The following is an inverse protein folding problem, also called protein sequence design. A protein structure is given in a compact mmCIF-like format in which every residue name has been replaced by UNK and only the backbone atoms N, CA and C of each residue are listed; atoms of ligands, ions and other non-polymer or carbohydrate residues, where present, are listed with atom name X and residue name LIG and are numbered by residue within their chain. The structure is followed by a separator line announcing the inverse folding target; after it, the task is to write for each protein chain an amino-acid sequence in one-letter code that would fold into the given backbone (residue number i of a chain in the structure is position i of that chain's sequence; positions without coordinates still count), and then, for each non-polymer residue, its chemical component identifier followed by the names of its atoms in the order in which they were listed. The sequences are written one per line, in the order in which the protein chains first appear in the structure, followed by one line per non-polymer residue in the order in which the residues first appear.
data_IF_637624292867
#
_entry.id   IF_637624292867
#
_cell.length_a   1.000
_cell.length_b   1.000
_cell.length_c   1.000
_cell.angle_alpha   90.00
_cell.angle_beta   90.00
_cell.angle_gamma   90.00
#
_symmetry.space_group_name_H-M   'P 1'
#
loop_
_entity.id
_entity.type
_entity.pdbx_description
1 polymer ?
#
# COMPACT_ATOMS: atom_id res chain seq x y z
N UNK A 1 -15.75 10.26 13.86
CA UNK A 1 -14.66 9.53 13.09
C UNK A 1 -15.37 8.09 13.34
N UNK A 2 -15.02 7.53 14.82
CA UNK A 2 -14.64 6.17 14.57
C UNK A 2 -15.88 5.25 14.67
N UNK A 3 -17.32 5.53 14.24
CA UNK A 3 -18.07 4.97 13.63
C UNK A 3 -18.31 4.77 11.94
N UNK A 4 -17.61 5.55 11.30
CA UNK A 4 -17.65 5.54 9.89
C UNK A 4 -16.48 4.55 9.60
N UNK A 5 -15.43 4.39 9.78
CA UNK A 5 -15.13 3.20 9.54
C UNK A 5 -15.60 1.43 9.87
N UNK A 6 -16.29 1.59 10.98
CA UNK A 6 -17.18 0.24 11.43
C UNK A 6 -18.21 0.46 11.14
N UNK A 7 -18.83 1.25 10.11
CA UNK A 7 -20.14 0.83 9.88
C UNK A 7 -20.62 0.22 8.71
N UNK A 8 -21.66 -0.79 8.68
CA UNK A 8 -21.85 -1.88 7.71
C UNK A 8 -22.81 -0.63 6.66
N UNK A 9 -23.19 0.06 6.98
CA UNK A 9 -24.07 1.21 6.32
C UNK A 9 -22.97 2.08 5.24
N UNK A 10 -22.32 2.45 5.44
CA UNK A 10 -20.96 2.89 4.60
C UNK A 10 -20.28 2.30 4.06
N UNK A 11 -19.90 1.92 2.50
CA UNK A 11 -19.42 1.20 1.88
C UNK A 11 -17.80 1.45 1.88
N UNK A 12 -16.69 0.56 2.19
CA UNK A 12 -15.63 1.21 1.98
C UNK A 12 -15.09 0.99 0.69
N UNK A 13 -15.75 0.67 -0.24
CA UNK A 13 -15.33 0.72 -1.61
C UNK A 13 -15.06 2.03 -2.05
N UNK A 14 -15.82 3.62 -2.06
CA UNK A 14 -15.29 4.20 -2.79
C UNK A 14 -13.98 5.07 -2.30
N UNK A 15 -13.77 4.65 -1.24
CA UNK A 15 -12.59 4.74 -0.37
C UNK A 15 -11.51 4.08 -0.95
N UNK A 16 -11.80 2.93 -1.27
CA UNK A 16 -10.54 1.93 -1.93
C UNK A 16 -10.78 2.38 -3.26
N UNK A 17 -11.12 2.50 -4.15
CA UNK A 17 -11.24 2.97 -5.31
C UNK A 17 -10.48 4.22 -5.34
N UNK A 18 -11.02 4.96 -4.24
CA UNK A 18 -10.11 6.31 -4.59
C UNK A 18 -8.27 6.12 -3.82
N UNK A 19 -8.28 5.21 -3.21
CA UNK A 19 -6.70 5.06 -2.87
C UNK A 19 -6.34 4.76 -4.03
N UNK A 20 -6.93 3.29 -4.60
CA UNK A 20 -6.29 2.81 -5.59
C UNK A 20 -5.88 3.76 -6.84
N UNK A 21 -7.05 4.11 -6.94
CA UNK A 21 -6.55 5.28 -8.36
C UNK A 21 -5.29 6.32 -8.23
N UNK A 22 -5.47 6.95 -7.03
CA UNK A 22 -4.10 7.89 -6.30
C UNK A 22 -2.88 6.79 -6.34
N UNK A 23 -2.58 5.99 -5.94
CA UNK A 23 -1.38 5.21 -5.81
C UNK A 23 -1.01 4.72 -7.36
N UNK A 24 -2.10 4.78 -7.90
CA UNK A 24 -1.61 4.23 -9.37
C UNK A 24 -1.15 5.88 -10.00
N UNK A 25 -1.16 6.79 -10.05
CA UNK A 25 -1.06 8.07 -10.02
C UNK A 25 0.47 8.71 -9.29
N UNK A 26 0.32 8.31 -7.98
CA UNK A 26 1.59 8.69 -7.17
C UNK A 26 3.27 8.08 -7.41
N UNK A 27 2.69 6.55 -7.40
CA UNK A 27 3.67 5.98 -6.80
C UNK A 27 4.69 5.67 -8.18
N UNK A 28 4.19 6.13 -10.18
CA UNK A 28 5.16 5.93 -10.94
C UNK A 28 6.50 7.02 -10.91
N UNK A 29 6.16 7.72 -10.07
CA UNK A 29 7.43 9.25 -10.15
C UNK A 29 8.37 8.57 -9.31
N UNK A 30 7.86 8.62 -7.94
CA UNK A 30 8.79 7.48 -7.09
C UNK A 30 9.21 6.24 -7.20
N UNK A 31 9.26 5.30 -7.97
CA UNK A 31 9.16 3.70 -8.56
C UNK A 31 10.24 4.41 -9.74
N UNK A 32 9.77 5.16 -10.47
CA UNK A 32 10.88 5.52 -11.62
C UNK A 32 12.15 6.65 -11.18
N UNK A 33 12.33 7.12 -9.90
CA UNK A 33 13.42 7.78 -9.28
C UNK A 33 13.78 6.42 -8.57
N UNK A 34 13.27 5.79 -8.38
CA UNK A 34 14.05 4.72 -7.65
C UNK A 34 14.62 4.01 -8.58
N UNK A 35 14.48 3.78 -9.62
CA UNK A 35 14.36 2.73 -11.44
C UNK A 35 13.97 1.22 -11.07
N UNK A 36 12.94 0.89 -10.39
CA UNK A 36 12.07 0.14 -10.35
C UNK A 36 11.29 0.06 -12.24
N UNK A 37 10.81 1.10 -12.56
CA UNK A 37 10.65 1.30 -13.54
C UNK A 37 10.97 2.51 -14.59
N UNK A 38 10.39 2.44 -15.50
CA UNK A 38 10.92 3.43 -16.83
C UNK A 38 10.42 4.73 -16.56
N UNK A 39 11.56 5.79 -16.90
CA UNK A 39 11.08 7.35 -16.46
C UNK A 39 9.56 7.73 -17.29
N UNK A 40 9.31 7.46 -17.88
CA UNK A 40 8.15 7.40 -18.89
C UNK A 40 6.79 6.43 -18.42
N UNK A 41 7.09 6.19 -17.42
CA UNK A 41 5.60 5.20 -16.83
C UNK A 41 5.18 6.61 -16.11
N UNK A 42 4.09 7.02 -16.99
CA UNK A 42 2.93 7.71 -16.15
C UNK A 42 1.96 7.25 -14.98
N UNK A 43 1.11 6.16 -15.30
CA UNK A 43 0.41 5.36 -14.47
C UNK A 43 0.63 4.03 -14.94
N UNK A 44 0.03 3.53 -12.79
CA UNK A 44 0.49 2.12 -13.20
C UNK A 44 -0.74 1.38 -13.45
N UNK A 45 -0.66 -0.42 -14.09
CA UNK A 45 -2.01 -0.87 -14.40
C UNK A 45 -2.82 -1.21 -12.95
N UNK A 46 -4.20 -1.05 -13.11
CA UNK A 46 -5.09 -1.68 -12.16
C UNK A 46 -6.12 -2.79 -12.17
N UNK A 47 -6.17 -3.34 -11.11
CA UNK A 47 -6.93 -4.43 -11.27
C UNK A 47 -7.12 -5.64 -12.27
N UNK A 48 -5.60 -6.15 -12.59
CA UNK A 48 -5.23 -7.13 -13.70
C UNK A 48 -5.74 -8.27 -13.26
N UNK A 49 -6.70 -8.63 -14.57
CA UNK A 49 -6.52 -10.07 -14.20
C UNK A 49 -5.65 -11.11 -14.64
N UNK A 50 -5.86 -12.39 -14.77
CA UNK A 50 -4.90 -13.73 -15.14
C UNK A 50 -3.18 -13.74 -14.51
N UNK A 51 -3.84 -12.60 -13.84
CA UNK A 51 -2.52 -13.03 -12.89
C UNK A 51 -2.15 -13.96 -12.17
N UNK A 52 -2.97 -14.78 -11.87
CA UNK A 52 -3.35 -16.60 -11.40
C UNK A 52 -4.14 -16.84 -12.16
N UNK A 53 -3.20 -17.88 -13.26
CA UNK A 53 -4.13 -18.60 -14.67
C UNK A 53 -5.14 -19.21 -14.57
N UNK A 54 -5.26 -20.06 -12.93
CA UNK A 54 -6.26 -21.14 -13.03
C UNK A 54 -7.32 -20.11 -12.45
N UNK A 55 -7.28 -18.73 -11.87
CA UNK A 55 -8.59 -18.20 -11.67
C UNK A 55 -8.35 -16.50 -12.02
N UNK A 56 -8.96 -16.68 -13.66
CA UNK A 56 -8.51 -15.98 -14.42
C UNK A 56 -9.63 -14.28 -14.17
N UNK A 57 -10.80 -14.68 -13.36
CA UNK A 57 -11.92 -13.35 -13.11
C UNK A 57 -11.05 -12.58 -11.62
N UNK A 58 -9.86 -13.25 -11.10
CA UNK A 58 -9.42 -12.96 -9.46
C UNK A 58 -8.68 -11.48 -10.57
N UNK A 59 -8.78 -10.69 -9.21
CA UNK A 59 -7.91 -9.09 -9.39
C UNK A 59 -7.06 -9.30 -7.71
N UNK A 60 -6.00 -9.77 -8.85
CA UNK A 60 -5.18 -9.60 -6.85
C UNK A 60 -4.48 -8.70 -6.51
N UNK A 61 -4.34 -7.53 -7.45
CA UNK A 61 -3.64 -6.27 -6.91
C UNK A 61 -4.86 -5.38 -7.41
N UNK A 62 -4.82 -4.43 -6.07
CA UNK A 62 -5.61 -3.00 -7.27
C UNK A 62 -4.83 -2.28 -7.89
N UNK A 63 -3.24 -2.42 -7.41
CA UNK A 63 -2.16 -1.32 -8.08
C UNK A 63 -0.76 -2.38 -8.61
N UNK A 64 -0.56 -2.41 -9.76
CA UNK A 64 0.36 -3.34 -9.86
C UNK A 64 2.07 -2.49 -11.18
N UNK A 65 2.85 -3.12 -10.70
CA UNK A 65 4.31 -2.56 -11.80
C UNK A 65 5.11 -4.14 -12.06
N UNK A 66 5.35 -3.89 -13.40
CA UNK A 66 6.66 -4.91 -13.23
C UNK A 66 7.70 -4.01 -13.51
N UNK A 67 9.21 -4.74 -12.57
CA UNK A 67 10.08 -3.78 -12.32
C UNK A 67 10.77 -4.18 -13.95
N UNK A 68 11.90 -3.07 -13.56
CA UNK A 68 12.81 -3.31 -15.44
C UNK A 68 13.90 -3.12 -14.96
N UNK A 69 14.40 -4.97 -14.84
CA UNK A 69 15.65 -5.45 -13.84
C UNK A 69 16.92 -4.53 -15.02
N UNK A 70 17.31 -3.56 -16.19
CA UNK A 70 18.16 -3.47 -16.78
C UNK A 70 17.90 -1.93 -16.90
N UNK A 71 17.39 -1.44 -16.29
CA UNK A 71 17.27 0.65 -16.40
C UNK A 71 18.72 0.93 -15.73
N UNK A 72 19.41 0.58 -15.01
CA UNK A 72 21.06 0.80 -15.10
C UNK A 72 21.75 0.06 -14.60
N UNK A 73 22.94 0.13 -14.44
CA UNK A 73 24.06 -1.03 -13.68
C UNK A 73 23.96 -0.84 -12.21
N UNK A 74 23.05 0.14 -11.95
CA UNK A 74 22.69 0.38 -10.24
C UNK A 74 21.53 0.13 -9.86
N UNK A 75 20.35 -0.11 -10.84
CA UNK A 75 19.41 -0.37 -10.37
C UNK A 75 18.67 -1.59 -9.57
N UNK A 76 18.06 -1.28 -8.83
CA UNK A 76 17.71 -2.59 -7.66
C UNK A 76 17.37 -3.65 -8.15
N UNK A 77 18.26 -4.90 -7.74
CA UNK A 77 17.83 -6.36 -8.17
C UNK A 77 16.49 -6.58 -7.35
N UNK A 78 15.22 -7.39 -8.80
CA UNK A 78 13.92 -6.71 -8.00
C UNK A 78 13.68 -8.12 -9.15
N UNK A 79 13.50 -9.28 -8.94
CA UNK A 79 13.33 -10.67 -10.33
C UNK A 79 12.32 -10.91 -10.34
N UNK A 80 11.31 -10.53 -9.84
CA UNK A 80 10.03 -10.62 -9.56
C UNK A 80 9.25 -10.19 -11.01
N UNK A 81 8.13 -10.80 -11.53
CA UNK A 81 7.31 -10.66 -12.95
C UNK A 81 6.46 -9.34 -13.22
N UNK A 82 6.07 -9.15 -11.47
CA UNK A 82 4.80 -8.54 -11.17
C UNK A 82 4.93 -8.49 -9.85
N UNK A 83 4.97 -6.67 -9.23
CA UNK A 83 5.01 -6.02 -7.61
C UNK A 83 3.58 -5.41 -7.85
N UNK A 84 2.85 -6.25 -7.31
CA UNK A 84 1.85 -6.15 -6.44
C UNK A 84 1.09 -5.77 -5.38
N UNK A 85 0.44 -4.44 -5.63
CA UNK A 85 -0.02 -4.00 -4.31
C UNK A 85 -1.44 -3.87 -3.86
N UNK A 86 -1.88 -4.31 -2.48
CA UNK A 86 -3.41 -4.97 -2.55
C UNK A 86 -3.79 -3.82 -1.34
N UNK A 87 -4.65 -3.04 -1.63
CA UNK A 87 -4.93 -1.98 -0.50
C UNK A 87 -5.78 -2.69 0.35
N UNK A 88 -5.88 -2.44 1.64
CA UNK A 88 -7.40 -2.66 2.30
C UNK A 88 -7.26 -1.35 3.69
N UNK A 89 -8.40 -1.42 3.98
CA UNK A 89 -8.92 -0.32 4.85
C UNK A 89 -8.99 -0.68 6.25
N UNK A 90 -8.34 -1.18 7.02
CA UNK A 90 -8.79 -1.18 8.51
C UNK A 90 -9.51 -1.16 9.05
N UNK A 91 -10.89 -1.20 9.59
CA UNK A 91 -12.19 -0.59 10.71
C UNK A 91 -10.86 0.16 11.71
N UNK A 92 -11.49 1.09 12.05
CA UNK A 92 -11.02 1.88 13.26
C UNK A 92 -10.82 0.49 14.64
N UNK A 93 -9.70 0.89 15.53
CA UNK A 93 -9.20 -0.45 16.28
C UNK A 93 -10.08 0.26 17.29
N UNK A 94 -11.11 -0.86 18.72
CA UNK A 94 -11.56 -0.39 19.41
C UNK A 94 -10.51 -0.16 20.36
N UNK A 95 -10.07 1.01 20.90
CA UNK A 95 -9.04 1.66 21.59
C UNK A 95 -9.82 1.50 23.25
N UNK A 96 -9.40 0.32 24.15
CA UNK A 96 -9.53 0.14 25.78
C UNK A 96 -9.43 1.99 26.10
N UNK A 97 -9.96 2.60 27.24
CA UNK A 97 -9.38 4.06 27.76
C UNK A 97 -8.16 3.57 28.32
N UNK A 98 -7.41 4.60 28.08
CA UNK A 98 -6.39 4.81 28.60
C UNK A 98 -5.66 4.97 29.81
N UNK A 99 -5.39 3.53 30.69
CA UNK A 99 -4.78 3.45 32.49
C UNK A 99 -3.76 4.53 31.93
N UNK A 100 -3.49 5.07 33.04
CA UNK A 100 -2.55 6.09 33.59
C UNK A 100 -1.12 4.83 33.54
N UNK A 101 -0.63 4.58 32.94
CA UNK A 101 0.82 3.55 32.72
C UNK A 101 1.42 5.33 31.64
N UNK A 102 2.81 4.80 32.24
CA UNK A 102 4.04 5.80 31.55
C UNK A 102 4.56 5.26 29.90
N UNK A 103 3.83 3.88 29.57
CA UNK A 103 4.01 3.23 28.15
C UNK A 103 2.79 3.39 27.34
N UNK A 104 1.89 4.32 27.94
CA UNK A 104 0.55 4.52 26.84
C UNK A 104 1.10 4.43 25.38
N UNK A 105 2.05 5.59 25.03
CA UNK A 105 2.26 5.77 23.50
C UNK A 105 2.60 4.30 22.73
N UNK A 106 3.16 3.69 23.45
CA UNK A 106 3.97 2.40 22.68
C UNK A 106 3.04 1.10 22.67
N UNK A 107 2.24 0.88 23.81
CA UNK A 107 0.97 0.20 24.15
C UNK A 107 0.40 0.81 22.77
N UNK A 108 -0.20 1.60 22.80
CA UNK A 108 -1.32 2.19 21.43
C UNK A 108 -0.27 2.02 20.13
N UNK A 109 0.71 2.20 19.54
CA UNK A 109 1.42 2.06 18.87
C UNK A 109 1.36 0.38 18.74
N UNK A 110 1.78 0.06 19.54
CA UNK A 110 1.94 -1.44 19.30
C UNK A 110 0.25 -2.25 19.18
N UNK A 111 -0.92 -1.95 19.18
CA UNK A 111 -1.76 -2.17 19.56
C UNK A 111 -2.67 -1.80 17.53
N UNK A 112 -2.15 -0.72 17.37
CA UNK A 112 -2.53 -0.46 15.67
C UNK A 112 -1.50 -0.73 15.32
N UNK A 113 -0.11 -1.38 15.20
CA UNK A 113 0.21 -2.28 14.20
C UNK A 113 -0.14 -3.98 14.33
N UNK A 114 -0.49 -4.12 15.62
CA UNK A 114 -1.59 -5.44 15.65
C UNK A 114 -2.89 -5.61 14.75
N UNK A 115 -3.60 -4.22 14.83
CA UNK A 115 -4.79 -4.23 14.15
C UNK A 115 -4.36 -4.21 12.80
N UNK A 116 -3.25 -3.58 12.07
CA UNK A 116 -2.84 -3.40 10.72
C UNK A 116 -2.65 -4.96 10.14
N UNK A 117 -1.43 -5.42 10.73
CA UNK A 117 -1.43 -7.28 10.53
C UNK A 117 -2.73 -8.06 10.78
N UNK A 118 -3.48 -7.40 11.34
CA UNK A 118 -4.51 -8.66 11.24
C UNK A 118 -5.56 -8.86 9.54
N UNK A 119 -5.13 -7.11 8.83
CA UNK A 119 -5.84 -6.90 7.67
C UNK A 119 -5.03 -7.17 6.74
N UNK A 120 -4.01 -7.10 6.75
CA UNK A 120 -2.33 -7.34 5.89
C UNK A 120 -2.49 -9.21 6.08
N UNK A 121 -2.88 -9.62 7.04
CA UNK A 121 -3.16 -11.28 7.13
C UNK A 121 -4.60 -12.12 6.43
N UNK A 122 -5.13 -10.99 6.36
CA UNK A 122 -6.46 -11.55 5.72
C UNK A 122 -6.54 -11.38 4.22
N UNK A 123 -5.22 -10.41 3.42
CA UNK A 123 -5.04 -10.10 2.05
C UNK A 123 -4.17 -11.24 1.96
N UNK A 124 -2.95 -11.59 2.06
CA UNK A 124 -2.17 -12.94 2.40
C UNK A 124 -2.47 -14.31 2.36
N UNK A 125 -3.61 -14.15 3.04
CA UNK A 125 -4.48 -15.50 3.11
C UNK A 125 -5.82 -15.60 1.94
N UNK A 126 -6.06 -14.71 1.27
CA UNK A 126 -6.85 -14.11 0.56
C UNK A 126 -8.70 -14.52 1.36
N UNK A 127 -8.32 -14.16 2.69
CA UNK A 127 -9.95 -14.70 3.46
C UNK A 127 -10.88 -14.76 2.29
N UNK A 128 -11.27 -13.22 1.82
CA UNK A 128 -12.68 -13.41 0.69
C UNK A 128 -12.57 -13.98 -0.34
N UNK A 129 -11.67 -14.95 -0.64
CA UNK A 129 -11.64 -16.73 -2.08
C UNK A 129 -11.91 -17.68 -0.99
N UNK A 130 -12.18 -17.63 0.01
CA UNK A 130 -12.62 -18.81 1.44
C UNK A 130 -11.85 -19.75 1.38
N UNK A 131 -11.93 -21.26 0.43
CA UNK A 131 -10.85 -22.10 0.33
C UNK A 131 -9.72 -22.23 -0.95
N UNK A 132 -10.31 -21.16 -1.75
CA UNK A 132 -9.10 -21.27 -2.93
C UNK A 132 -8.05 -20.11 -2.54
N UNK A 133 -8.67 -19.19 -1.55
CA UNK A 133 -7.15 -18.30 -1.49
C UNK A 133 -5.95 -19.03 -0.96
N UNK A 134 -5.89 -19.13 -0.51
CA UNK A 134 -4.10 -20.12 0.06
C UNK A 134 -3.63 -20.15 -1.79
N UNK A 135 -4.54 -21.06 -2.74
CA UNK A 135 -4.42 -21.87 -3.78
C UNK A 135 -3.59 -20.57 -4.96
N UNK A 136 -4.49 -19.40 -5.24
CA UNK A 136 -3.97 -18.26 -5.49
C UNK A 136 -3.24 -17.90 -5.28
N UNK A 137 -2.63 -17.58 -4.03
CA UNK A 137 -1.38 -17.31 -3.44
C UNK A 137 -0.59 -18.36 -4.27
N UNK A 138 -0.29 -19.16 -4.38
CA UNK A 138 0.12 -20.65 -4.86
C UNK A 138 0.57 -19.72 -6.32
N UNK A 139 -0.08 -19.63 -6.67
CA UNK A 139 -0.19 -19.27 -8.51
C UNK A 139 0.37 -18.47 -8.44
N UNK A 140 -0.30 -17.20 -7.73
CA UNK A 140 0.72 -15.83 -7.71
C UNK A 140 2.51 -16.03 -7.37
N UNK A 141 2.82 -17.32 -6.89
CA UNK A 141 4.05 -17.25 -6.23
C UNK A 141 4.59 -18.38 -7.26
N UNK A 142 4.03 -18.85 -8.35
CA UNK A 142 4.65 -19.71 -9.68
C UNK A 142 4.87 -19.11 -10.64
N UNK A 143 3.98 -17.43 -11.23
CA UNK A 143 4.28 -16.57 -11.95
C UNK A 143 5.20 -15.88 -11.24
N UNK A 144 6.00 -16.08 -10.56
CA UNK A 144 6.98 -15.15 -9.58
C UNK A 144 6.92 -13.88 -9.53
N UNK A 145 5.33 -13.73 -9.29
CA UNK A 145 4.81 -12.40 -8.75
C UNK A 145 4.50 -12.14 -7.33
N UNK A 146 4.53 -11.37 -6.64
CA UNK A 146 4.77 -10.80 -5.38
C UNK A 146 3.84 -10.00 -4.73
N UNK A 147 3.01 -9.94 -3.89
CA UNK A 147 1.72 -9.28 -3.28
C UNK A 147 1.99 -8.89 -1.60
N UNK A 148 2.24 -7.45 -2.25
CA UNK A 148 2.03 -6.58 -0.77
C UNK A 148 1.38 -5.72 -0.47
N UNK A 149 0.30 -6.44 0.95
CA UNK A 149 -0.70 -5.80 1.45
C UNK A 149 -0.62 -4.10 1.77
N UNK A 150 -1.50 -3.43 1.60
CA UNK A 150 -0.96 -2.42 1.98
C UNK A 150 -2.59 -1.38 2.16
N UNK A 151 -2.33 -2.02 3.89
CA UNK A 151 -3.20 -1.22 4.91
C UNK A 151 -2.80 0.23 5.12
N UNK A 152 -4.16 1.07 4.79
CA UNK A 152 -4.31 2.57 5.26
C UNK A 152 -5.79 2.71 6.32
N UNK A 153 -5.05 3.47 7.00
CA UNK A 153 -6.33 3.90 8.57
C UNK A 153 -6.57 5.74 8.10
N UNK A 154 -7.36 5.61 9.08
CA UNK A 154 -8.03 6.60 8.81
C UNK A 154 -6.95 8.01 9.68
N UNK A 155 -6.00 7.68 10.27
CA UNK A 155 -4.83 8.51 10.72
C UNK A 155 -3.97 9.46 9.73
N UNK A 156 -4.20 9.16 8.35
CA UNK A 156 -3.50 9.60 7.31
C UNK A 156 -2.01 9.36 7.81
N UNK A 157 -0.89 10.09 6.90
CA UNK A 157 0.23 9.76 6.65
C UNK A 157 1.26 8.73 7.23
N UNK A 158 2.72 8.42 7.51
CA UNK A 158 3.14 8.01 7.98
C UNK A 158 2.56 6.97 8.94
N UNK A 159 1.80 6.96 10.06
CA UNK A 159 1.47 6.77 11.10
C UNK A 159 -0.18 6.18 11.00
N UNK A 160 -0.44 6.03 9.57
CA UNK A 160 -1.68 5.77 9.23
C UNK A 160 -1.68 4.11 8.09
N UNK A 161 -0.56 4.03 8.33
CA UNK A 161 -0.26 2.71 7.24
C UNK A 161 0.33 1.39 8.05
N UNK A 162 0.07 0.52 7.47
CA UNK A 162 0.16 -0.94 7.69
C UNK A 162 1.49 -0.96 7.37
N UNK A 163 2.35 -1.96 8.59
CA UNK A 163 3.91 -2.31 8.28
C UNK A 163 4.86 -3.25 7.18
N UNK A 164 3.59 -3.61 6.39
CA UNK A 164 4.08 -4.30 5.14
C UNK A 164 4.11 -2.68 4.06
N UNK A 165 3.11 -2.03 3.70
CA UNK A 165 3.04 -0.65 3.46
C UNK A 165 4.55 0.39 3.68
N UNK A 166 5.08 0.27 5.41
CA UNK A 166 5.79 0.87 5.81
C UNK A 166 7.29 0.51 4.99
N UNK A 167 7.63 -1.21 5.29
CA UNK A 167 8.12 -1.79 4.89
C UNK A 167 8.74 -1.19 3.01
N UNK A 168 7.27 -1.71 2.54
CA UNK A 168 7.59 -1.26 0.80
C UNK A 168 8.36 0.62 0.59
N UNK A 169 7.60 1.37 1.00
CA UNK A 169 7.93 2.92 1.27
C UNK A 169 9.00 3.30 1.82
N UNK A 170 9.31 3.15 3.10
CA UNK A 170 10.49 3.45 4.13
C UNK A 170 10.78 2.79 4.46
N UNK A 171 11.04 1.27 3.84
CA UNK A 171 11.95 -0.23 4.80
C UNK A 171 12.04 -0.41 5.62
N UNK A 172 11.23 -0.09 6.61
CA UNK A 172 10.46 -0.09 8.19
C UNK A 172 10.01 -1.40 8.54
N UNK A 173 11.46 -1.91 9.83
CA UNK A 173 10.69 -3.54 9.97
C UNK A 173 9.56 -3.43 10.79
N UNK A 174 8.44 -4.34 10.55
CA UNK A 174 7.34 -5.07 11.58
C UNK A 174 8.41 -5.24 12.96
N UNK A 175 7.41 -4.56 13.97
CA UNK A 175 7.73 -5.17 15.41
C UNK A 175 7.63 -6.41 15.41
N UNK A 176 6.87 -7.32 14.74
CA UNK A 176 6.60 -8.46 14.75
C UNK A 176 6.02 -9.03 13.23
N UNK A 177 7.26 -10.26 13.35
CA UNK A 177 6.79 -11.07 12.14
C UNK A 177 5.26 -11.27 11.91
N UNK A 178 4.49 -11.55 10.78
CA UNK A 178 2.97 -11.75 10.41
C UNK A 178 3.50 -13.37 10.48
N UNK A 179 2.19 -14.08 10.64
CA UNK A 179 2.86 -15.62 11.64
C UNK A 179 1.36 -16.92 10.72
N UNK A 180 0.85 -16.58 9.73
CA UNK A 180 -0.39 -17.36 9.76
C UNK A 180 -0.46 -18.77 10.15
N UNK A 181 -1.50 -19.58 9.60
CA UNK A 181 -1.74 -20.68 10.40
C UNK A 181 -1.04 -21.85 8.98
N UNK A 182 -1.04 -23.32 9.79
CA UNK A 182 0.07 -24.31 8.75
C UNK A 182 -1.25 -24.74 7.65
N UNK A 183 -2.44 -24.70 7.69
CA UNK A 183 -3.43 -24.51 6.49
C UNK A 183 -3.09 -23.69 5.56
N UNK A 184 -2.61 -22.55 5.56
CA UNK A 184 -2.37 -21.71 4.88
C UNK A 184 -0.73 -21.42 4.36
N UNK A 185 -0.12 -22.23 3.97
CA UNK A 185 1.69 -22.09 3.59
C UNK A 185 1.65 -21.43 2.47
N UNK A 186 1.16 -21.41 1.32
CA UNK A 186 1.31 -20.37 0.16
C UNK A 186 1.48 -18.53 0.87
N UNK A 187 0.33 -18.50 1.81
CA UNK A 187 0.18 -17.39 2.79
C UNK A 187 2.01 -16.89 3.30
N UNK A 188 2.15 -17.79 3.86
CA UNK A 188 3.36 -17.73 4.81
C UNK A 188 4.79 -17.33 3.50
N UNK A 189 4.68 -18.11 2.80
CA UNK A 189 5.57 -18.40 1.37
C UNK A 189 5.67 -17.05 0.82
N UNK A 190 4.45 -16.38 0.46
CA UNK A 190 4.27 -15.05 0.11
C UNK A 190 4.63 -14.16 1.22
N UNK A 191 4.30 -13.93 2.27
CA UNK A 191 4.83 -13.03 3.41
C UNK A 191 6.66 -12.99 2.72
N UNK A 192 7.28 -13.95 3.73
CA UNK A 192 8.75 -14.63 3.01
C UNK A 192 9.24 -13.99 2.14
N UNK A 193 8.42 -13.85 0.72
CA UNK A 193 8.67 -13.10 -0.50
C UNK A 193 9.07 -12.07 -0.12
N UNK A 194 7.71 -11.58 0.51
CA UNK A 194 7.75 -9.90 0.10
C UNK A 194 8.06 -8.91 1.28
N UNK A 195 8.59 -9.56 2.32
CA UNK A 195 9.50 -9.46 3.43
C UNK A 195 10.67 -8.46 3.15
N UNK A 196 11.98 -8.93 2.43
CA UNK A 196 13.12 -8.93 2.23
C UNK A 196 13.46 -8.59 1.39
N UNK A 197 14.53 -8.18 0.62
CA UNK A 197 15.21 -8.19 -0.97
C UNK A 197 15.27 -9.76 -1.29
N UNK A 198 14.80 -9.97 -2.34
CA UNK A 198 14.88 -8.95 -3.49
C UNK A 198 13.46 -7.99 -4.06
N UNK A 199 12.57 -8.33 -2.56
CA UNK A 199 11.54 -7.61 -2.97
C UNK A 199 11.88 -5.62 -2.39
N UNK A 200 11.01 -5.13 -3.01
CA UNK A 200 11.34 -3.75 -3.14
C UNK A 200 10.72 -3.44 -1.76
N UNK A 201 11.54 -2.44 -1.08
CA UNK A 201 11.34 -2.08 -0.29
C UNK A 201 12.08 -0.30 0.36
N UNK A 202 12.08 -0.12 0.69
CA UNK A 202 12.68 1.92 1.38
C UNK A 202 12.58 2.08 -0.21
N UNK A 203 11.54 1.72 -0.93
CA UNK A 203 11.38 2.35 -2.62
C UNK A 203 11.51 4.15 -2.58
N UNK A 204 10.65 4.74 -1.46
CA UNK A 204 10.99 6.20 -1.38
C UNK A 204 12.31 6.61 -0.71
N UNK A 205 13.30 6.25 0.36
CA UNK A 205 14.47 5.77 1.03
C UNK A 205 15.63 6.00 -0.42
N UNK A 206 15.29 4.93 -1.20
CA UNK A 206 16.28 4.74 -2.48
C UNK A 206 16.14 6.21 -3.59
N UNK A 207 14.78 6.31 -3.62
CA UNK A 207 14.17 7.78 -4.31
C UNK A 207 15.23 9.08 -4.18
N UNK A 208 15.06 9.12 -2.98
CA UNK A 208 15.58 10.21 -2.42
C UNK A 208 17.30 10.33 -2.56
N UNK A 209 17.82 9.27 -2.51
CA UNK A 209 19.46 9.10 -2.41
C UNK A 209 19.06 9.11 -3.69
N UNK A 210 18.68 8.23 -4.78
CA UNK A 210 19.10 8.51 -6.07
C UNK A 210 18.93 10.06 -6.54
N UNK A 211 17.76 10.61 -6.21
CA UNK A 211 17.50 12.17 -6.85
C UNK A 211 18.52 13.58 -6.09
N UNK A 212 18.60 13.04 -4.63
CA UNK A 212 20.07 13.93 -4.32
C UNK A 212 21.19 14.00 -5.29
N UNK A 213 22.21 12.67 -5.45
CA UNK A 213 22.83 11.68 -6.68
C UNK A 213 22.51 12.88 -7.89
N UNK A 214 21.86 12.97 -7.90
CA UNK A 214 21.28 13.20 -9.43
C UNK A 214 20.46 14.61 -9.49
N UNK A 215 20.16 15.24 -8.89
CA UNK A 215 19.78 16.29 -8.51
C UNK A 215 20.26 17.60 -9.38
N UNK A 216 19.17 17.65 -10.73
CA UNK A 216 18.76 18.59 -11.87
C UNK A 216 18.27 20.09 -11.42
N UNK A 217 17.40 19.77 -10.76
CA UNK A 217 16.49 21.02 -9.96
C UNK A 217 16.86 20.94 -8.19
N UNK A 218 16.23 22.01 -7.85
CA UNK A 218 16.10 22.80 -6.47
C UNK A 218 14.98 21.72 -5.50
N UNK A 219 13.72 21.54 -6.55
CA UNK A 219 12.50 20.95 -5.68
C UNK A 219 12.48 19.94 -6.44
N UNK A 220 12.05 18.48 -5.73
CA UNK A 220 11.48 17.60 -6.60
C UNK A 220 9.71 17.45 -6.83
N UNK A 221 9.35 18.26 -5.91
CA UNK A 221 7.70 18.42 -6.10
C UNK A 221 7.54 19.42 -6.43
N UNK A 222 8.11 20.59 -7.54
CA UNK A 222 8.18 21.89 -7.88
C UNK A 222 7.48 22.93 -6.72
N UNK A 223 7.76 21.86 -5.70
CA UNK A 223 7.30 23.21 -4.16
C UNK A 223 8.61 23.22 -3.53
N UNK A 224 8.65 24.28 -2.19
CA UNK A 224 9.05 24.65 -1.61
C UNK A 224 8.72 23.61 -0.58
N UNK A 225 7.54 23.27 -0.45
CA UNK A 225 6.86 22.05 0.50
C UNK A 225 7.41 20.54 0.42
N UNK A 226 7.52 20.57 -1.04
CA UNK A 226 7.99 19.54 -1.27
C UNK A 226 9.32 18.97 -1.39
N UNK A 227 10.31 19.26 -0.94
CA UNK A 227 11.87 19.68 -1.51
C UNK A 227 12.40 18.29 -2.01
N UNK A 228 12.10 16.73 -1.31
CA UNK A 228 12.83 15.85 -1.79
C UNK A 228 11.58 14.58 -2.19
N UNK A 229 11.89 13.04 -3.27
CA UNK A 229 10.86 12.65 -2.60
C UNK A 229 10.20 12.28 -2.18
N UNK A 230 10.69 12.04 -0.60
CA UNK A 230 10.26 11.44 0.78
C UNK A 230 8.92 12.42 0.80
N UNK A 231 9.11 13.92 1.08
CA UNK A 231 7.99 14.70 1.43
C UNK A 231 7.39 14.88 0.37
N UNK A 232 7.76 14.75 -0.97
CA UNK A 232 6.71 15.16 -2.44
C UNK A 232 5.67 13.63 -1.91
N UNK A 233 5.82 12.79 -1.72
CA UNK A 233 5.16 11.19 -1.77
C UNK A 233 4.37 11.46 -0.56
N UNK A 234 4.91 11.91 0.72
CA UNK A 234 3.85 12.19 1.74
C UNK A 234 2.68 13.14 1.42
N UNK A 235 2.69 14.47 0.87
CA UNK A 235 1.87 15.34 0.53
C UNK A 235 0.70 14.13 -0.23
N UNK A 236 1.42 13.93 -0.99
CA UNK A 236 0.84 13.28 -1.89
C UNK A 236 -0.54 12.16 -1.11
N UNK A 237 0.33 11.10 -0.84
CA UNK A 237 -0.70 10.16 0.04
C UNK A 237 -1.70 10.79 1.06
N UNK A 238 -1.17 11.67 1.61
CA UNK A 238 -1.59 12.50 2.55
C UNK A 238 -2.87 12.95 2.02
N UNK A 239 -2.74 13.61 1.21
CA UNK A 239 -4.13 14.83 0.03
C UNK A 239 -5.03 13.65 -0.36
N UNK A 240 -4.43 12.49 -0.60
CA UNK A 240 -5.34 11.16 -1.01
C UNK A 240 -6.06 10.56 -0.42
N UNK A 241 -5.01 10.24 1.01
CA UNK A 241 -5.68 9.57 1.86
C UNK A 241 -6.67 10.31 2.60
N UNK A 242 -6.50 11.39 3.10
CA UNK A 242 -7.89 12.11 3.56
C UNK A 242 -9.21 12.79 2.67
N UNK A 243 -8.73 12.80 1.39
CA UNK A 243 -10.13 12.85 0.45
C UNK A 243 -11.10 11.28 0.33
N UNK A 244 -10.08 10.40 0.08
CA UNK A 244 -10.41 8.84 0.57
C UNK A 244 -11.69 9.26 1.65
N UNK A 245 -10.83 9.13 2.45
CA UNK A 245 -11.84 9.08 3.95
C UNK A 245 -12.72 10.24 3.95
N UNK A 246 -12.66 11.32 3.58
CA UNK A 246 -13.97 12.02 3.49
C UNK A 246 -15.18 12.02 2.91
N UNK A 247 -14.55 11.47 1.50
CA UNK A 247 -15.71 10.62 0.76
C UNK A 247 -16.38 9.69 1.83
N UNK A 248 -15.96 8.69 2.20
CA UNK A 248 -16.59 7.06 3.04
C UNK A 248 -17.31 8.32 4.26
N UNK A 249 -16.80 9.05 4.79
CA UNK A 249 -17.73 10.20 5.52
C UNK A 249 -18.80 10.85 5.49
N UNK A 250 -18.79 11.28 3.89
CA UNK A 250 -20.35 11.94 3.63
C UNK A 250 -21.67 10.75 3.57
N UNK A 251 -22.95 11.03 3.79
CA UNK A 251 -24.19 10.62 3.55
C UNK A 251 -24.25 10.61 1.89
N UNK A 252 -24.86 9.19 1.69
CA UNK A 252 -25.19 9.34 0.13
C UNK A 252 -25.64 10.05 -0.88
N UNK A 253 -26.41 10.73 -0.16
CA UNK A 253 -27.20 12.03 -0.56
C UNK A 253 -26.43 13.10 -1.19
N UNK A 254 -25.24 13.44 -0.52
CA UNK A 254 -23.97 14.48 -0.78
C UNK A 254 -23.19 14.09 -1.83
N UNK A 255 -22.68 12.56 -1.85
CA UNK A 255 -21.42 12.37 -2.63
C UNK A 255 -21.68 12.47 -4.13
N UNK A 256 -22.94 13.06 -4.73
CA UNK A 256 -22.65 12.91 -6.08
C UNK A 256 -21.74 14.43 -6.45
N UNK A 257 -22.25 14.93 -5.45
CA UNK A 257 -21.77 16.77 -5.08
C UNK A 257 -20.80 16.79 -5.58
N UNK A 258 -19.89 15.93 -4.43
CA UNK A 258 -18.15 16.20 -4.24
C UNK A 258 -17.25 15.63 -4.91
N UNK A 259 -17.66 14.60 -5.86
CA UNK A 259 -16.99 14.11 -6.82
C UNK A 259 -17.14 15.33 -8.11
N UNK A 260 -17.97 16.35 -8.66
CA UNK A 260 -17.75 17.03 -9.04
C UNK A 260 -16.92 18.52 -8.99
N UNK A 261 -16.72 18.48 -7.55
CA UNK A 261 -16.08 19.92 -7.08
C UNK A 261 -14.65 19.56 -6.76
N UNK A 262 -14.00 18.00 -6.70
CA UNK A 262 -12.75 17.55 -6.40
C UNK A 262 -11.92 16.86 -7.88
N UNK A 263 -12.69 16.58 -8.71
CA UNK A 263 -11.62 16.65 -9.83
C UNK A 263 -10.92 17.80 -10.44
N UNK A 264 -9.53 17.53 -10.37
CA UNK A 264 -8.64 18.70 -10.51
C UNK A 264 -9.00 19.05 -12.29
N UNK A 265 -8.61 19.88 -12.53
CA UNK A 265 -7.64 20.27 -13.96
C UNK A 265 -6.15 19.63 -14.13
#
# INVERSE_FOLDING_TARGET
GRHVLNCLKNNKKGAHDYIRDGLKTILPKILATAEYVLPTTKELPTEQTDMAPGYPDKKPFDVSFQPTPTLSATAPACPFGIVGIDVVIPSTPQLSPPHNSLDVIEKVSANAEVHHQSYERQKLRRDGDRSEGDAIIGELLSEGHVLIPFAVDGHGGHGGLGPMARRFLFGDRPRRALTFRQDRPNATRMYARASPPPAPHAVVTLASLRWKQNQTRAFYGHSYTAPTPHEHLLQQLGLCFTKAFAIHSVPEAHAATLTYTLTFP
#
